data_IF_531636790537
#
_entry.id   IF_531636790537
#
_cell.length_a   1.000
_cell.length_b   1.000
_cell.length_c   1.000
_cell.angle_alpha   90.00
_cell.angle_beta   90.00
_cell.angle_gamma   90.00
#
_symmetry.space_group_name_H-M   'P 1'
#
loop_
_entity.id
_entity.type
_entity.pdbx_description
1 polymer ?
#
# COMPACT_ATOMS: atom_id res chain seq x y z
N UNK A 1 -33.69 -16.20 3.76
CA UNK A 1 -32.93 -14.99 3.48
C UNK A 1 -32.68 -13.26 4.30
N UNK A 2 -34.10 -12.92 3.94
CA UNK A 2 -34.52 -11.71 4.42
C UNK A 2 -33.76 -11.95 6.10
N UNK A 3 -34.59 -12.80 7.53
CA UNK A 3 -34.14 -12.71 8.94
C UNK A 3 -32.77 -13.16 8.55
N UNK A 4 -31.94 -13.93 7.88
CA UNK A 4 -30.50 -13.72 8.06
C UNK A 4 -29.94 -12.15 7.83
N UNK A 5 -30.41 -11.74 6.95
CA UNK A 5 -30.10 -10.51 6.21
C UNK A 5 -30.23 -8.84 7.30
N UNK A 6 -31.26 -9.37 8.55
CA UNK A 6 -32.19 -8.28 9.00
C UNK A 6 -31.06 -8.58 10.52
N UNK A 7 -30.54 -10.00 10.78
CA UNK A 7 -29.67 -10.45 11.79
C UNK A 7 -28.16 -9.91 11.66
N UNK A 8 -27.93 -9.88 10.28
CA UNK A 8 -27.01 -9.66 10.00
C UNK A 8 -26.78 -8.00 10.06
N UNK A 9 -27.44 -7.16 9.91
CA UNK A 9 -27.80 -6.26 10.27
C UNK A 9 -27.51 -5.38 11.61
N UNK A 10 -28.31 -6.04 12.37
CA UNK A 10 -28.22 -5.49 13.58
C UNK A 10 -26.88 -6.07 14.20
N UNK A 11 -26.20 -7.09 13.80
CA UNK A 11 -25.19 -7.68 14.47
C UNK A 11 -23.94 -6.53 13.87
N UNK A 12 -23.69 -6.09 12.88
CA UNK A 12 -23.07 -5.35 12.02
C UNK A 12 -22.93 -3.96 12.84
N UNK A 13 -24.43 -3.54 13.03
CA UNK A 13 -24.85 -2.27 13.97
C UNK A 13 -23.88 -1.99 14.63
N UNK A 14 -24.34 -3.27 16.23
CA UNK A 14 -24.20 -3.25 17.41
C UNK A 14 -22.04 -3.50 17.22
N UNK A 15 -21.83 -4.47 16.79
CA UNK A 15 -20.50 -4.26 16.50
C UNK A 15 -19.73 -3.25 15.79
N UNK A 16 -20.14 -2.36 15.43
CA UNK A 16 -19.68 -0.82 14.78
C UNK A 16 -19.74 -0.01 16.07
N UNK A 17 -21.28 0.11 16.12
CA UNK A 17 -21.08 0.80 17.62
C UNK A 17 -20.25 0.44 18.95
N UNK A 18 -19.96 -0.49 19.21
CA UNK A 18 -19.47 -1.37 20.32
C UNK A 18 -17.69 -0.89 20.35
N UNK A 19 -17.49 -1.15 19.08
CA UNK A 19 -15.95 -0.56 18.49
C UNK A 19 -15.56 0.70 18.79
N UNK A 20 -16.59 1.48 18.06
CA UNK A 20 -16.29 2.93 18.39
C UNK A 20 -16.21 3.53 19.26
N UNK A 21 -17.48 3.35 20.18
CA UNK A 21 -17.49 3.69 21.75
C UNK A 21 -15.94 3.34 22.33
N UNK A 22 -15.85 1.71 22.36
CA UNK A 22 -13.99 1.65 23.23
C UNK A 22 -12.85 2.45 22.25
N UNK A 23 -12.69 2.05 20.73
CA UNK A 23 -11.89 2.89 20.31
C UNK A 23 -11.78 4.32 21.04
N UNK A 24 -12.91 5.15 20.83
CA UNK A 24 -13.18 6.90 21.23
C UNK A 24 -12.88 6.47 22.95
N UNK A 25 -12.98 5.97 23.87
CA UNK A 25 -12.30 5.76 25.59
C UNK A 25 -10.54 5.63 25.11
N UNK A 26 -10.69 4.76 24.51
CA UNK A 26 -8.93 4.53 24.30
C UNK A 26 -8.62 5.71 23.81
N UNK A 27 -8.60 6.20 22.96
CA UNK A 27 -8.29 7.56 22.53
C UNK A 27 -8.24 8.95 23.47
N UNK A 28 -9.55 9.11 24.03
CA UNK A 28 -9.54 9.82 25.66
C UNK A 28 -8.57 9.90 26.50
N UNK A 29 -8.57 8.29 26.77
CA UNK A 29 -7.59 7.72 27.75
C UNK A 29 -6.10 8.25 27.18
N UNK A 30 -5.61 8.16 26.10
CA UNK A 30 -4.54 8.46 25.65
C UNK A 30 -4.19 9.71 25.44
N UNK A 31 -5.25 10.43 24.92
CA UNK A 31 -5.02 12.28 24.76
C UNK A 31 -4.87 12.69 26.52
N UNK A 32 -5.43 12.16 27.09
CA UNK A 32 -5.71 12.22 29.18
C UNK A 32 -4.25 12.15 29.60
N UNK A 33 -3.60 11.04 29.37
CA UNK A 33 -2.36 10.53 29.70
C UNK A 33 -1.03 11.36 29.23
N UNK A 34 -0.93 11.69 27.91
CA UNK A 34 -0.37 12.68 27.13
C UNK A 34 -0.23 14.11 27.28
N UNK A 35 -1.44 14.72 27.57
CA UNK A 35 -1.73 15.86 28.19
C UNK A 35 -1.29 16.62 29.48
N UNK A 36 -1.53 14.74 30.34
CA UNK A 36 -0.95 14.57 32.09
C UNK A 36 0.46 14.97 31.88
N UNK A 37 1.07 14.24 31.47
CA UNK A 37 2.60 14.13 31.43
C UNK A 37 3.25 15.27 30.79
N UNK A 38 2.81 16.04 29.65
CA UNK A 38 3.02 17.50 29.02
C UNK A 38 2.73 18.71 30.29
N UNK A 39 1.78 18.60 30.97
CA UNK A 39 1.46 19.64 32.01
C UNK A 39 2.70 19.50 32.78
N UNK A 40 3.43 18.48 33.11
CA UNK A 40 4.76 17.79 34.20
C UNK A 40 6.59 18.54 33.49
N UNK A 41 6.48 18.40 31.96
CA UNK A 41 7.81 18.66 31.59
C UNK A 41 8.18 19.62 31.49
N UNK A 42 10.03 20.04 31.42
CA UNK A 42 10.67 21.19 31.75
C UNK A 42 9.96 22.07 30.38
N UNK A 43 10.17 23.17 30.85
CA UNK A 43 10.11 24.46 30.12
C UNK A 43 10.89 24.42 28.81
N UNK A 44 12.22 24.06 29.04
CA UNK A 44 13.10 23.56 28.11
C UNK A 44 12.93 22.86 26.76
N UNK A 45 11.72 21.57 27.00
CA UNK A 45 11.18 20.81 26.24
C UNK A 45 10.22 21.42 25.49
N UNK A 46 9.71 22.65 26.26
CA UNK A 46 8.56 23.69 25.34
C UNK A 46 9.43 24.47 23.83
N UNK A 47 10.50 25.23 24.45
CA UNK A 47 11.41 25.54 24.16
C UNK A 47 11.94 25.11 22.56
N UNK A 48 11.60 23.98 22.45
CA UNK A 48 12.67 23.04 21.07
C UNK A 48 11.53 22.83 19.94
N UNK A 49 10.54 23.48 20.29
CA UNK A 49 9.17 23.05 19.10
C UNK A 49 7.92 24.19 19.41
N UNK A 50 7.22 24.34 18.81
CA UNK A 50 5.96 25.24 18.78
C UNK A 50 4.96 23.71 19.00
N UNK A 51 4.43 24.78 20.28
CA UNK A 51 3.33 24.37 20.87
C UNK A 51 2.41 24.13 20.21
N UNK A 52 2.23 24.99 19.24
CA UNK A 52 0.40 24.42 18.02
C UNK A 52 0.88 23.22 17.19
N UNK A 53 2.43 23.12 16.78
CA UNK A 53 2.80 21.72 16.23
C UNK A 53 2.72 20.53 16.83
N UNK A 54 3.09 20.63 18.09
CA UNK A 54 3.06 19.47 19.05
C UNK A 54 1.63 19.08 19.37
N UNK A 55 0.54 20.15 20.00
CA UNK A 55 -0.34 20.01 19.98
C UNK A 55 -1.37 18.91 18.71
N UNK A 56 -1.29 19.58 17.48
CA UNK A 56 -1.71 18.72 16.61
C UNK A 56 -0.86 17.94 16.10
N UNK A 57 0.16 17.31 16.47
CA UNK A 57 0.94 15.90 16.34
C UNK A 57 0.17 14.94 17.26
N UNK A 58 -0.54 15.84 18.63
CA UNK A 58 -0.76 14.80 19.40
C UNK A 58 -2.45 14.30 19.08
N UNK A 59 -2.75 15.16 18.72
CA UNK A 59 -4.31 14.77 18.86
C UNK A 59 -4.38 14.39 17.49
N UNK A 60 -3.61 14.03 16.17
CA UNK A 60 -3.78 13.55 14.86
C UNK A 60 -3.40 12.16 15.19
N UNK A 61 -2.04 12.13 15.75
CA UNK A 61 -1.76 10.84 16.62
C UNK A 61 -2.29 9.92 17.23
N UNK A 62 -2.29 10.18 18.45
CA UNK A 62 -3.49 9.61 19.30
C UNK A 62 -4.65 8.85 18.14
N UNK A 63 -5.36 9.31 17.63
CA UNK A 63 -6.57 9.50 17.07
C UNK A 63 -6.08 8.23 15.85
N UNK A 64 -4.86 8.37 15.09
CA UNK A 64 -4.43 7.13 14.11
C UNK A 64 -3.94 6.19 14.89
N UNK A 65 -3.21 5.95 16.06
CA UNK A 65 -3.52 5.21 17.13
C UNK A 65 -4.58 3.98 17.35
N UNK A 66 -5.20 4.58 17.99
CA UNK A 66 -6.66 4.64 17.71
C UNK A 66 -7.66 3.21 16.89
N UNK A 67 -7.95 4.50 16.23
CA UNK A 67 -8.46 3.72 14.57
C UNK A 67 -8.28 2.88 14.24
N UNK A 68 -6.51 3.07 13.75
CA UNK A 68 -5.24 2.02 13.52
C UNK A 68 -5.27 0.57 14.09
N UNK A 69 -5.49 0.62 15.65
CA UNK A 69 -5.69 -0.19 16.30
C UNK A 69 -7.26 -0.93 16.64
N UNK A 70 -7.78 -0.16 16.27
CA UNK A 70 -9.34 -0.79 16.69
C UNK A 70 -9.64 -1.26 15.24
N UNK A 71 -9.28 -0.80 14.10
CA UNK A 71 -10.06 -1.47 12.98
C UNK A 71 -8.81 -2.81 12.86
N UNK A 72 -7.52 -3.29 13.21
CA UNK A 72 -6.98 -4.17 13.21
C UNK A 72 -7.75 -5.16 14.14
N UNK A 73 -8.63 -4.54 15.17
CA UNK A 73 -9.21 -5.47 16.33
C UNK A 73 -10.35 -6.03 15.43
N UNK A 74 -11.16 -5.11 14.82
CA UNK A 74 -12.49 -5.52 13.99
C UNK A 74 -11.95 -6.90 13.04
N UNK A 75 -10.69 -6.46 12.17
CA UNK A 75 -10.12 -7.22 11.56
C UNK A 75 -10.01 -8.76 11.70
N UNK A 76 -9.42 -8.89 12.91
CA UNK A 76 -8.87 -10.26 13.27
C UNK A 76 -10.45 -10.87 13.48
N UNK A 77 -10.91 -9.99 14.67
CA UNK A 77 -12.11 -10.83 14.86
C UNK A 77 -13.02 -11.09 13.88
N UNK A 78 -13.35 -10.54 12.79
CA UNK A 78 -14.53 -10.60 11.86
C UNK A 78 -13.97 -11.68 10.99
N UNK A 79 -12.62 -11.12 10.50
CA UNK A 79 -12.48 -12.04 9.87
C UNK A 79 -12.11 -13.57 9.65
N UNK A 80 -11.16 -13.63 11.02
CA UNK A 80 -10.86 -14.79 11.44
C UNK A 80 -12.06 -15.26 11.87
N UNK A 81 -13.06 -14.82 12.78
CA UNK A 81 -14.14 -16.12 12.23
C UNK A 81 -15.09 -16.12 11.20
N UNK A 82 -15.23 -15.49 10.44
CA UNK A 82 -15.53 -15.25 9.10
C UNK A 82 -14.63 -17.08 8.48
N UNK A 83 -13.11 -16.96 8.86
CA UNK A 83 -12.40 -18.01 8.17
C UNK A 83 -12.64 -19.11 9.02
N UNK A 84 -12.83 -19.37 9.99
CA UNK A 84 -12.95 -20.26 10.60
C UNK A 84 -14.15 -20.70 10.26
N UNK A 85 -15.31 -20.34 10.17
CA UNK A 85 -16.62 -20.30 10.21
C UNK A 85 -16.40 -21.13 8.50
N UNK A 86 -15.76 -20.63 7.33
CA UNK A 86 -15.85 -20.92 5.97
C UNK A 86 -15.44 -22.16 6.24
N UNK A 87 -14.04 -22.63 6.74
CA UNK A 87 -12.62 -23.47 6.62
C UNK A 87 -14.10 -24.77 7.30
N UNK A 88 -14.40 -24.53 8.53
CA UNK A 88 -15.27 -25.71 9.33
C UNK A 88 -16.28 -26.15 7.64
N UNK A 89 -17.21 -25.12 7.73
CA UNK A 89 -17.94 -25.20 6.97
C UNK A 89 -17.54 -25.58 5.44
N UNK A 90 -16.56 -25.59 4.94
CA UNK A 90 -15.49 -26.64 3.74
C UNK A 90 -15.36 -28.06 4.18
N UNK A 91 -14.80 -28.19 5.13
CA UNK A 91 -14.37 -29.26 5.50
C UNK A 91 -15.78 -30.17 5.72
N UNK A 92 -16.73 -29.94 5.91
CA UNK A 92 -18.10 -30.49 6.67
C UNK A 92 -18.96 -31.10 5.48
N UNK A 93 -18.73 -30.24 4.32
CA UNK A 93 -19.41 -30.54 3.40
C UNK A 93 -18.32 -31.89 2.65
N UNK A 94 -17.23 -31.43 2.16
CA UNK A 94 -16.59 -32.26 1.64
C UNK A 94 -14.86 -32.05 1.94
N UNK A 95 -14.16 -32.93 3.13
CA UNK A 95 -13.04 -32.75 3.73
C UNK A 95 -11.89 -32.85 2.27
N UNK A 96 -12.28 -34.10 1.96
CA UNK A 96 -11.26 -34.61 0.30
C UNK A 96 -11.36 -33.34 -0.36
N UNK A 97 -12.09 -32.53 -0.75
CA UNK A 97 -12.42 -31.26 -1.99
C UNK A 97 -11.43 -30.33 -1.37
N UNK A 98 -11.65 -30.30 -0.20
CA UNK A 98 -11.13 -28.74 0.66
C UNK A 98 -9.55 -29.31 1.04
N UNK A 99 -9.26 -30.27 1.64
CA UNK A 99 -7.61 -30.76 1.37
C UNK A 99 -6.82 -30.37 -0.25
N UNK A 100 -7.55 -30.65 -1.26
CA UNK A 100 -6.83 -30.51 -2.38
C UNK A 100 -6.88 -28.82 -2.79
N UNK A 101 -8.18 -28.33 -2.16
CA UNK A 101 -7.89 -27.08 -2.63
C UNK A 101 -6.63 -25.96 -1.37
N UNK A 102 -6.49 -26.50 -0.12
CA UNK A 102 -5.51 -25.96 0.77
C UNK A 102 -3.98 -26.29 0.22
N UNK A 103 -3.96 -27.12 -0.58
CA UNK A 103 -2.34 -27.92 -1.19
C UNK A 103 -2.24 -26.93 -2.08
N UNK A 104 -3.29 -26.68 -3.26
CA UNK A 104 -3.36 -25.65 -4.70
C UNK A 104 -3.13 -24.34 -4.40
N UNK A 105 -3.81 -23.59 -4.02
CA UNK A 105 -3.76 -22.21 -3.33
C UNK A 105 -2.17 -22.07 -2.92
N UNK A 106 -1.89 -22.44 -2.26
CA UNK A 106 -0.37 -21.94 -1.91
C UNK A 106 0.47 -22.01 -3.05
N UNK A 107 0.32 -23.29 -3.84
CA UNK A 107 1.52 -23.44 -5.20
C UNK A 107 0.78 -22.75 -6.11
N UNK A 108 -0.50 -21.95 -6.24
CA UNK A 108 -0.76 -20.94 -7.35
C UNK A 108 -0.60 -19.12 -6.80
N UNK A 109 -0.54 -19.15 -5.27
CA UNK A 109 -0.31 -18.17 -5.12
C UNK A 109 1.44 -18.02 -4.94
N UNK A 110 2.13 -19.04 -4.90
CA UNK A 110 3.80 -19.09 -4.96
C UNK A 110 4.19 -18.54 -6.91
N UNK A 111 3.31 -19.42 -7.55
CA UNK A 111 3.59 -19.04 -8.82
C UNK A 111 3.30 -17.84 -9.37
N UNK A 112 1.61 -17.12 -8.79
CA UNK A 112 1.70 -16.04 -9.18
C UNK A 112 2.54 -15.03 -8.77
N UNK A 113 3.25 -15.23 -7.20
CA UNK A 113 4.33 -14.13 -6.78
C UNK A 113 5.88 -14.41 -7.42
N UNK A 114 6.16 -15.15 -8.64
CA UNK A 114 7.50 -15.59 -8.48
C UNK A 114 6.73 -14.49 -9.94
N UNK A 115 5.72 -14.91 -10.99
CA UNK A 115 5.48 -14.03 -12.26
C UNK A 115 5.37 -12.70 -12.11
N UNK A 116 4.81 -12.59 -10.71
CA UNK A 116 4.76 -10.77 -10.49
C UNK A 116 6.14 -10.12 -10.32
N UNK A 117 7.14 -10.86 -9.27
CA UNK A 117 8.21 -10.26 -9.18
C UNK A 117 9.11 -10.12 -10.47
N UNK A 118 8.88 -11.34 -11.20
CA UNK A 118 9.71 -11.22 -12.79
C UNK A 118 9.15 -10.34 -13.34
N UNK A 119 7.76 -9.36 -13.37
CA UNK A 119 7.23 -8.35 -14.32
C UNK A 119 7.50 -7.00 -13.48
N UNK A 120 8.09 -7.14 -11.93
CA UNK A 120 8.46 -5.87 -11.21
C UNK A 120 9.33 -5.72 -11.86
N UNK A 121 10.47 -6.64 -11.88
CA UNK A 121 12.01 -6.21 -12.04
C UNK A 121 11.94 -5.90 -13.60
N UNK A 122 11.23 -6.14 -14.34
CA UNK A 122 11.46 -6.08 -16.10
C UNK A 122 10.66 -4.61 -16.19
N UNK A 123 9.40 -3.83 -15.65
CA UNK A 123 8.95 -2.96 -15.46
C UNK A 123 9.69 -2.16 -15.24
N UNK A 124 10.68 -2.40 -13.57
CA UNK A 124 11.32 -1.33 -12.80
C UNK A 124 12.71 -1.31 -13.98
N UNK A 125 13.04 -2.10 -14.77
CA UNK A 125 14.04 -1.43 -15.53
C UNK A 125 14.26 -0.88 -16.83
N UNK A 126 12.41 -1.03 -17.37
CA UNK A 126 11.69 -0.22 -18.20
C UNK A 126 11.64 0.92 -17.75
N UNK A 127 11.13 1.25 -16.58
CA UNK A 127 11.14 3.18 -16.28
C UNK A 127 12.58 3.68 -16.30
N UNK A 128 13.65 2.67 -15.38
CA UNK A 128 15.03 3.40 -15.63
C UNK A 128 15.37 4.00 -17.10
N UNK A 129 14.97 2.58 -18.09
CA UNK A 129 15.65 3.32 -19.37
C UNK A 129 14.28 4.32 -19.58
N UNK A 130 13.60 4.41 -19.63
CA UNK A 130 12.33 5.67 -19.96
C UNK A 130 13.19 6.57 -19.09
N UNK A 131 13.67 6.79 -18.05
CA UNK A 131 14.24 8.50 -17.39
C UNK A 131 15.44 8.77 -18.12
N UNK A 132 16.18 7.48 -18.96
CA UNK A 132 17.29 7.92 -19.21
C UNK A 132 17.05 8.55 -20.88
N UNK A 133 15.73 7.98 -21.27
CA UNK A 133 15.37 8.84 -22.53
C UNK A 133 14.91 10.38 -22.10
N UNK A 134 14.17 10.32 -21.09
CA UNK A 134 13.17 11.25 -20.78
C UNK A 134 14.52 12.53 -20.40
N UNK A 135 15.42 12.11 -19.53
CA UNK A 135 16.43 13.26 -19.38
C UNK A 135 17.29 13.52 -20.69
N UNK A 136 17.15 12.87 -21.37
CA UNK A 136 18.22 12.80 -22.70
C UNK A 136 17.62 13.54 -23.72
N UNK A 137 15.87 13.45 -23.50
CA UNK A 137 15.37 14.68 -24.95
C UNK A 137 15.06 16.21 -23.89
N UNK A 138 15.30 16.17 -22.37
CA UNK A 138 14.83 17.16 -21.76
C UNK A 138 16.36 18.01 -22.37
N UNK A 139 17.65 17.34 -22.12
CA UNK A 139 19.24 17.73 -22.33
C UNK A 139 18.91 18.43 -23.81
N UNK A 140 18.18 17.59 -24.73
CA UNK A 140 18.71 18.24 -26.19
C UNK A 140 17.61 19.67 -26.75
N UNK A 141 16.45 19.52 -26.17
CA UNK A 141 15.51 20.83 -25.75
C UNK A 141 15.59 21.31 -25.03
N UNK A 142 16.36 22.10 -23.54
CA UNK A 142 17.17 22.86 -23.18
C UNK A 142 18.28 23.38 -23.92
N UNK A 143 19.23 22.62 -24.60
CA UNK A 143 20.42 23.07 -25.10
C UNK A 143 20.03 22.93 -27.07
N UNK A 144 19.49 23.00 -27.30
CA UNK A 144 18.39 22.78 -28.97
C UNK A 144 19.85 24.37 -29.45
N UNK A 145 19.99 25.37 -28.79
CA UNK A 145 20.36 26.09 -29.46
C UNK A 145 21.94 26.15 -29.64
N UNK A 146 22.69 24.97 -28.32
CA UNK A 146 23.94 24.58 -28.93
C UNK A 146 24.20 23.56 -29.91
N UNK A 147 23.13 22.78 -29.80
CA UNK A 147 22.92 21.14 -30.86
C UNK A 147 22.96 22.18 -31.99
N UNK A 148 22.21 23.24 -32.67
CA UNK A 148 22.30 23.96 -33.90
C UNK A 148 23.52 24.50 -34.35
N UNK A 149 24.11 25.01 -33.21
CA UNK A 149 25.64 26.04 -33.58
C UNK A 149 26.70 25.10 -33.60
N UNK A 150 26.60 23.95 -33.17
CA UNK A 150 28.02 23.18 -33.56
C UNK A 150 27.33 21.57 -34.45
N UNK A 151 26.48 21.71 -34.69
CA UNK A 151 25.84 20.86 -36.41
C UNK A 151 25.80 19.59 -35.63
N UNK A 152 25.16 19.47 -34.35
CA UNK A 152 25.15 18.10 -33.48
C UNK A 152 24.05 17.22 -33.65
N UNK A 153 23.28 17.56 -34.81
CA UNK A 153 21.37 16.73 -34.65
C UNK A 153 21.58 15.19 -34.73
N UNK A 154 22.86 15.13 -35.79
CA UNK A 154 22.79 13.43 -35.95
C UNK A 154 23.44 12.42 -34.93
N UNK A 155 24.50 13.61 -34.11
CA UNK A 155 24.56 12.22 -32.92
C UNK A 155 23.32 12.44 -32.29
N UNK A 156 22.84 13.22 -31.55
CA UNK A 156 21.79 13.32 -30.34
C UNK A 156 20.42 12.20 -31.18
N UNK A 157 20.30 12.40 -32.16
CA UNK A 157 19.32 11.27 -32.92
C UNK A 157 19.61 10.24 -33.17
N UNK A 158 20.87 9.94 -33.65
CA UNK A 158 21.24 8.05 -33.16
C UNK A 158 21.31 7.93 -31.49
N UNK A 159 21.67 9.33 -30.81
CA UNK A 159 21.44 8.73 -28.88
C UNK A 159 20.13 8.45 -28.84
N UNK A 160 19.13 9.14 -29.30
CA UNK A 160 18.09 8.33 -28.75
C UNK A 160 17.43 8.04 -29.71
N UNK A 161 17.87 6.89 -30.98
CA UNK A 161 17.15 5.89 -31.84
C UNK A 161 17.74 4.67 -30.73
N UNK A 162 18.77 4.88 -30.28
CA UNK A 162 19.42 3.55 -29.28
C UNK A 162 18.64 3.72 -28.22
N UNK A 163 18.41 4.71 -27.28
CA UNK A 163 17.73 4.70 -25.92
C UNK A 163 16.10 3.95 -26.56
N UNK A 164 15.69 4.72 -27.60
CA UNK A 164 14.02 3.95 -28.24
C UNK A 164 14.28 2.47 -28.27
N UNK A 165 14.85 2.20 -29.28
CA UNK A 165 15.27 0.52 -29.50
C UNK A 165 15.31 -0.25 -28.06
N UNK A 166 16.18 0.38 -27.07
CA UNK A 166 16.28 -0.28 -25.48
C UNK A 166 14.92 -0.80 -25.06
N UNK A 167 14.39 0.32 -25.12
CA UNK A 167 13.02 0.77 -24.11
C UNK A 167 11.75 -0.27 -25.24
N UNK A 168 11.97 -0.18 -26.44
CA UNK A 168 10.85 -1.80 -27.13
C UNK A 168 11.62 -2.75 -27.25
N UNK A 169 12.77 -3.54 -27.04
CA UNK A 169 12.93 -4.84 -26.49
C UNK A 169 12.70 -4.81 -25.00
N UNK A 170 12.55 -4.52 -24.05
CA UNK A 170 12.59 -4.29 -22.73
C UNK A 170 10.11 -4.29 -22.59
N UNK A 171 10.47 -3.85 -23.59
CA UNK A 171 8.59 -3.75 -23.38
C UNK A 171 8.33 -5.04 -24.43
N UNK A 172 8.93 -5.58 -25.42
CA UNK A 172 8.38 -7.09 -25.82
C UNK A 172 8.61 -8.39 -24.75
N UNK A 173 9.78 -8.09 -24.03
CA UNK A 173 10.22 -8.52 -22.85
C UNK A 173 9.11 -8.65 -21.62
N UNK A 174 8.83 -7.63 -21.44
CA UNK A 174 7.19 -7.71 -20.64
C UNK A 174 6.12 -8.28 -21.09
N UNK A 175 5.63 -8.39 -22.71
CA UNK A 175 4.25 -8.93 -23.64
C UNK A 175 5.03 -10.44 -23.64
N UNK A 176 6.29 -10.74 -23.89
CA UNK A 176 6.52 -12.48 -23.85
C UNK A 176 6.06 -13.05 -22.14
N UNK A 177 6.40 -12.28 -21.18
CA UNK A 177 6.10 -12.62 -19.70
C UNK A 177 4.46 -12.73 -19.26
N UNK A 178 3.60 -11.81 -20.47
CA UNK A 178 1.85 -11.97 -20.50
C UNK A 178 1.58 -12.99 -20.79
N UNK A 179 2.22 -13.56 -21.58
CA UNK A 179 1.43 -14.20 -22.54
C UNK A 179 2.15 -15.88 -22.41
#
# INVERSE_FOLDING_TARGET
VIGLMILRGITSYVSSYCISWVSGKVVMTMRRRLFGHMMGMPVSFFDKQSTGTLLSRITYDSEQVASSSSGALITVVREGASIIGLFIMMFYYSWQLSIILIVLAPIVSIAIRVVSKRFRNISKNMQNTMGQVTTSAEQMLKGHKEVLIFGGQEVETKRFDKVSNRMRLQGMKMVSASS
#
